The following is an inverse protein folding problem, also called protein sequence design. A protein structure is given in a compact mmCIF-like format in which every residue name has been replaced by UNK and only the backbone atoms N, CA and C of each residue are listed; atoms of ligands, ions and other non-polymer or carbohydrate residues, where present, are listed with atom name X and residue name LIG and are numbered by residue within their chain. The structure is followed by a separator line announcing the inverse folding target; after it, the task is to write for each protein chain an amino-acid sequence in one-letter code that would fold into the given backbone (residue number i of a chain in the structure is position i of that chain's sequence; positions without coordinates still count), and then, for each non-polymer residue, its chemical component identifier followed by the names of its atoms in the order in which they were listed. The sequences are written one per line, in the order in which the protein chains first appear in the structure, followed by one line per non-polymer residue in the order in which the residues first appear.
data_IF_706857743486
#
_entry.id   IF_706857743486
#
_cell.length_a   1.000
_cell.length_b   1.000
_cell.length_c   1.000
_cell.angle_alpha   90.00
_cell.angle_beta   90.00
_cell.angle_gamma   90.00
#
_symmetry.space_group_name_H-M   'P 1'
#
loop_
_entity.id
_entity.type
_entity.pdbx_description
1 polymer ?
#
# COMPACT_ATOMS: atom_id res chain seq x y z
N UNK A 1 -11.71 20.98 -19.89
CA UNK A 1 -11.22 19.50 -18.93
C UNK A 1 -10.54 20.00 -18.00
N UNK A 2 -10.45 20.92 -16.70
CA UNK A 2 -9.21 21.20 -16.20
C UNK A 2 -9.24 20.89 -14.93
N UNK A 3 -10.75 20.65 -14.10
CA UNK A 3 -10.94 20.94 -12.70
C UNK A 3 -10.84 19.11 -11.83
N UNK A 4 -10.38 17.77 -12.90
CA UNK A 4 -9.69 17.08 -12.32
C UNK A 4 -8.46 17.14 -11.93
N UNK A 5 -7.50 17.42 -12.39
CA UNK A 5 -5.82 17.54 -12.11
C UNK A 5 -5.83 18.17 -10.68
N UNK A 6 -6.97 19.49 -10.24
CA UNK A 6 -6.33 20.35 -9.73
C UNK A 6 -7.51 19.83 -7.97
N UNK A 7 -8.38 18.79 -8.47
CA UNK A 7 -8.67 18.31 -6.90
C UNK A 7 -7.95 17.07 -6.98
N UNK A 8 -7.50 16.48 -7.83
CA UNK A 8 -6.08 15.08 -7.62
C UNK A 8 -4.87 15.88 -6.78
N UNK A 9 -4.30 16.94 -7.28
CA UNK A 9 -3.26 18.06 -6.72
C UNK A 9 -3.96 18.49 -5.15
N UNK A 10 -4.84 18.61 -4.80
CA UNK A 10 -5.41 19.11 -3.32
C UNK A 10 -5.51 17.37 -2.53
N UNK A 11 -6.08 16.95 -2.94
CA UNK A 11 -6.19 15.19 -2.49
C UNK A 11 -4.74 14.61 -1.97
N UNK A 12 -3.99 14.85 -2.94
CA UNK A 12 -2.34 14.32 -3.03
C UNK A 12 -1.67 14.99 -1.49
N UNK A 13 -1.83 16.20 -1.61
CA UNK A 13 -1.14 16.93 -0.73
C UNK A 13 -2.04 16.83 0.85
N UNK A 14 -2.81 16.86 0.80
CA UNK A 14 -3.89 16.79 1.69
C UNK A 14 -3.46 15.05 2.88
N UNK A 15 -3.38 13.76 1.57
CA UNK A 15 -2.63 12.76 1.82
C UNK A 15 -1.77 12.61 2.65
N UNK A 16 -0.78 13.55 1.91
CA UNK A 16 0.80 13.76 2.67
C UNK A 16 0.30 14.01 3.90
N UNK A 17 -0.22 15.71 3.90
CA UNK A 17 0.02 16.33 5.25
C UNK A 17 -0.87 15.38 6.09
N UNK A 18 -1.79 14.55 6.33
CA UNK A 18 -2.30 13.88 7.42
C UNK A 18 -1.87 12.66 7.50
N UNK A 19 -0.33 11.92 6.57
CA UNK A 19 0.60 10.65 6.85
C UNK A 19 1.32 11.55 7.55
N UNK A 20 1.99 12.87 7.58
CA UNK A 20 3.45 13.33 8.18
C UNK A 20 2.68 13.93 9.22
N UNK A 21 1.45 13.90 9.74
CA UNK A 21 0.89 14.39 11.12
C UNK A 21 1.61 12.60 12.02
N UNK A 22 0.49 12.00 11.25
CA UNK A 22 0.41 10.70 11.89
C UNK A 22 2.16 10.26 12.09
N UNK A 23 2.21 10.13 11.09
CA UNK A 23 3.91 9.77 11.38
C UNK A 23 4.52 10.15 12.43
N UNK A 24 4.51 11.29 13.00
CA UNK A 24 5.03 12.30 14.23
C UNK A 24 4.10 11.83 15.38
N UNK A 25 2.75 11.68 15.28
CA UNK A 25 2.38 11.53 16.67
C UNK A 25 2.15 9.80 16.76
N UNK A 26 2.24 9.14 16.19
CA UNK A 26 2.04 7.46 15.90
C UNK A 26 0.63 7.48 16.14
N UNK A 27 0.05 7.82 17.03
CA UNK A 27 -1.55 8.05 17.44
C UNK A 27 -2.23 8.76 17.68
N UNK A 28 -3.35 9.28 16.97
CA UNK A 28 -4.23 10.62 17.12
C UNK A 28 -5.65 10.76 17.00
N UNK A 29 -6.36 10.79 17.53
CA UNK A 29 -8.03 11.55 17.32
C UNK A 29 -7.87 11.98 16.13
N UNK A 30 -9.07 11.87 15.59
CA UNK A 30 -9.60 12.10 14.24
C UNK A 30 -10.13 13.39 14.43
N UNK A 31 -10.47 14.11 15.14
CA UNK A 31 -11.00 15.69 15.53
C UNK A 31 -9.27 16.50 16.26
N UNK A 32 -8.23 15.79 16.70
CA UNK A 32 -7.20 16.49 16.94
C UNK A 32 -6.66 16.30 15.68
N UNK A 33 -6.59 15.30 14.60
CA UNK A 33 -6.19 15.19 13.09
C UNK A 33 -7.12 16.30 12.14
N UNK A 34 -7.94 16.44 12.29
CA UNK A 34 -8.62 17.51 11.37
C UNK A 34 -8.60 19.05 12.04
N UNK A 35 -8.27 19.47 13.03
CA UNK A 35 -7.42 20.32 13.91
C UNK A 35 -6.19 20.92 13.75
N UNK A 36 -5.41 19.80 13.40
CA UNK A 36 -4.16 20.17 12.87
C UNK A 36 -3.98 20.17 11.72
N UNK A 37 -5.06 19.45 10.86
CA UNK A 37 -4.46 20.38 9.44
C UNK A 37 -5.17 21.22 9.05
N UNK A 38 -6.18 21.60 9.68
CA UNK A 38 -6.64 22.97 9.38
C UNK A 38 -6.01 24.43 9.71
N UNK A 39 -5.22 23.70 10.66
CA UNK A 39 -4.40 24.71 11.87
C UNK A 39 -3.11 24.82 10.22
N UNK A 40 -2.72 23.77 9.85
CA UNK A 40 -1.55 23.57 9.08
C UNK A 40 -1.59 24.65 7.62
N UNK A 41 -3.15 24.04 7.31
CA UNK A 41 -3.10 24.42 6.17
C UNK A 41 -3.38 26.47 5.94
N UNK A 42 -4.00 26.83 7.20
CA UNK A 42 -4.44 28.09 7.17
C UNK A 42 -3.14 29.38 7.89
N UNK A 43 -1.99 27.94 8.37
CA UNK A 43 -0.46 29.02 8.94
C UNK A 43 0.50 28.76 7.00
N UNK A 44 0.27 28.07 6.67
CA UNK A 44 0.80 27.92 5.35
C UNK A 44 2.27 27.40 5.61
N UNK A 45 2.23 26.67 6.66
CA UNK A 45 3.68 25.71 7.68
C UNK A 45 4.62 24.58 6.68
N UNK A 46 4.05 24.78 5.43
CA UNK A 46 4.30 23.13 4.71
C UNK A 46 4.87 23.63 3.10
N UNK A 47 4.69 24.97 2.31
CA UNK A 47 5.61 25.32 1.75
C UNK A 47 4.42 25.91 0.73
N UNK A 48 4.77 26.77 -0.45
CA UNK A 48 3.43 27.01 -1.71
C UNK A 48 2.57 26.15 -1.78
N UNK A 49 2.56 24.92 -1.97
CA UNK A 49 1.43 24.04 -2.50
C UNK A 49 0.46 23.96 -1.39
N UNK A 50 0.71 24.65 -0.17
CA UNK A 50 -0.33 24.50 0.92
C UNK A 50 -1.14 25.99 0.81
N UNK A 51 -0.91 26.61 -0.08
CA UNK A 51 -1.52 28.35 -0.32
C UNK A 51 -2.69 28.12 -0.86
N UNK A 52 -2.85 27.29 -2.02
CA UNK A 52 -4.11 27.19 -2.64
C UNK A 52 -4.80 26.36 -1.61
N UNK A 53 -4.40 25.24 -0.92
CA UNK A 53 -5.72 24.74 0.01
C UNK A 53 -6.21 25.58 1.26
N UNK A 54 -5.50 26.56 1.49
CA UNK A 54 -6.21 27.71 2.71
C UNK A 54 -7.53 27.90 2.50
N UNK A 55 -7.84 28.07 1.11
CA UNK A 55 -9.13 28.83 0.95
C UNK A 55 -10.31 27.27 0.84
N UNK A 56 -9.73 25.97 0.56
CA UNK A 56 -10.58 24.83 0.32
C UNK A 56 -10.37 23.79 1.41
N UNK A 57 -10.16 23.76 2.52
CA UNK A 57 -9.54 22.60 3.08
C UNK A 57 -10.81 23.16 4.42
N UNK A 58 -11.69 22.33 3.80
CA UNK A 58 -12.51 22.02 5.21
C UNK A 58 -12.49 20.08 5.75
N UNK A 59 -13.44 20.26 7.31
CA UNK A 59 -13.32 19.03 7.66
C UNK A 59 -13.80 17.99 6.79
N UNK A 60 -14.79 18.37 5.67
CA UNK A 60 -15.02 16.96 5.00
C UNK A 60 -14.74 16.68 3.81
N UNK A 61 -12.96 17.69 3.67
CA UNK A 61 -12.24 17.24 2.79
C UNK A 61 -10.83 16.67 3.25
N UNK A 62 -11.01 17.04 4.60
CA UNK A 62 -9.78 16.35 4.98
C UNK A 62 -10.63 14.60 6.17
N UNK A 63 -11.61 14.72 5.82
CA UNK A 63 -12.31 13.07 6.77
C UNK A 63 -12.07 12.64 5.53
N UNK A 64 -12.64 12.66 4.53
CA UNK A 64 -12.18 12.28 2.66
C UNK A 64 -11.10 11.89 2.63
N UNK A 65 -10.10 12.54 2.90
CA UNK A 65 -9.20 11.95 2.47
C UNK A 65 -8.22 11.08 3.90
N UNK A 66 -8.79 11.16 5.29
CA UNK A 66 -8.65 9.89 6.46
C UNK A 66 -9.63 8.69 5.72
N UNK A 67 -10.68 8.90 4.91
CA UNK A 67 -11.17 7.87 4.75
C UNK A 67 -10.65 6.88 3.42
N UNK A 68 -10.05 7.88 2.69
CA UNK A 68 -9.30 7.47 1.41
C UNK A 68 -8.29 6.41 2.04
N UNK A 69 -6.92 7.06 2.72
CA UNK A 69 -6.04 6.39 3.73
C UNK A 69 -6.31 5.12 4.28
N UNK A 70 -7.38 5.16 4.84
CA UNK A 70 -7.66 3.75 5.51
C UNK A 70 -8.04 2.81 4.73
N UNK A 71 -8.51 3.40 3.29
CA UNK A 71 -9.32 2.34 2.31
C UNK A 71 -7.68 1.81 1.53
N UNK A 72 -7.09 2.19 1.37
CA UNK A 72 -5.12 2.19 1.25
C UNK A 72 -4.61 1.71 1.94
N UNK A 73 -5.11 1.26 3.33
CA UNK A 73 -3.98 0.42 4.24
C UNK A 73 -3.18 1.24 4.71
N UNK A 74 -2.81 2.60 4.60
CA UNK A 74 -2.01 3.49 5.19
C UNK A 74 -2.01 4.03 6.77
N UNK A 75 -3.48 4.25 6.61
CA UNK A 75 -3.85 4.08 8.23
C UNK A 75 -4.78 3.15 9.15
N UNK A 76 -4.70 2.75 10.27
CA UNK A 76 -5.78 1.88 10.77
C UNK A 76 -6.32 2.35 12.07
N UNK A 77 -8.11 2.04 12.48
CA UNK A 77 -8.44 2.53 13.69
C UNK A 77 -8.34 1.66 14.56
N UNK A 78 -8.11 2.21 15.90
CA UNK A 78 -7.37 1.30 17.15
C UNK A 78 -8.78 0.31 17.51
N UNK A 79 -8.14 -1.10 17.75
CA UNK A 79 -8.89 -1.84 18.44
C UNK A 79 -9.49 -1.44 19.73
N UNK A 80 -11.04 -1.17 20.05
CA UNK A 80 -11.30 -0.40 21.46
C UNK A 80 -11.63 0.58 21.23
N UNK A 81 -11.17 1.42 20.00
CA UNK A 81 -11.12 3.08 19.95
C UNK A 81 -11.34 3.37 18.73
N UNK A 82 -12.08 3.32 17.55
CA UNK A 82 -12.22 3.75 16.72
C UNK A 82 -12.11 4.93 16.30
N UNK A 83 -12.25 6.14 16.92
CA UNK A 83 -11.80 7.51 16.65
C UNK A 83 -10.20 7.93 16.85
N UNK A 84 -9.48 7.02 17.44
CA UNK A 84 -7.87 7.23 17.39
C UNK A 84 -7.38 6.31 16.08
N UNK A 85 -6.53 7.24 15.10
CA UNK A 85 -6.20 6.86 13.48
C UNK A 85 -5.02 6.47 14.06
N UNK A 86 -4.21 5.36 13.63
CA UNK A 86 -2.48 5.03 13.62
C UNK A 86 -2.48 4.91 12.27
N UNK A 87 -0.96 5.47 12.14
CA UNK A 87 -0.10 5.44 10.67
C UNK A 87 0.21 3.96 10.61
N UNK A 88 0.07 3.23 9.94
CA UNK A 88 0.82 1.87 8.98
C UNK A 88 1.61 2.04 8.57
N UNK A 89 2.81 2.06 8.33
CA UNK A 89 4.09 1.37 7.71
C UNK A 89 3.90 0.48 6.70
N UNK A 90 4.04 0.94 5.21
CA UNK A 90 3.66 -0.44 4.18
C UNK A 90 5.15 -1.28 4.42
N UNK A 91 5.64 -0.96 5.28
CA UNK A 91 6.88 -1.83 5.29
C UNK A 91 6.52 -3.41 6.25
N UNK A 92 6.10 -4.75 5.30
CA UNK A 92 6.06 -5.83 5.58
C UNK A 92 6.68 -5.53 7.15
N UNK A 93 6.29 -6.60 7.69
CA UNK A 93 6.54 -6.39 9.35
C UNK A 93 7.41 -7.53 8.63
N UNK A 94 8.28 -7.37 9.80
CA UNK A 94 9.33 -9.07 9.81
C UNK A 94 8.76 -10.00 10.27
N UNK A 95 8.48 -10.93 9.83
CA UNK A 95 7.76 -12.38 9.94
C UNK A 95 7.76 -12.16 11.40
N UNK A 96 6.34 -12.64 12.39
CA UNK A 96 6.53 -12.86 13.37
C UNK A 96 6.99 -14.21 13.66
N UNK A 97 8.29 -14.15 14.20
CA UNK A 97 8.93 -15.47 15.06
C UNK A 97 7.89 -16.12 15.99
N UNK A 98 7.13 -16.03 15.73
CA UNK A 98 5.92 -17.12 16.64
C UNK A 98 6.30 -18.42 16.25
N UNK A 99 6.92 -19.48 16.98
CA UNK A 99 6.46 -20.64 17.10
C UNK A 99 5.58 -21.46 17.09
N UNK A 100 5.73 -22.56 16.64
CA UNK A 100 4.79 -23.98 16.13
C UNK A 100 3.86 -24.00 15.19
N UNK A 101 4.05 -24.24 14.25
CA UNK A 101 3.04 -24.57 12.86
C UNK A 101 3.56 -26.32 12.80
N UNK A 102 3.57 -27.20 12.97
CA UNK A 102 3.52 -28.78 12.59
C UNK A 102 3.74 -28.70 11.18
N UNK A 103 4.80 -28.96 10.77
CA UNK A 103 4.93 -29.16 9.81
C UNK A 103 4.75 -30.60 9.03
N UNK A 104 3.60 -30.22 8.42
CA UNK A 104 3.24 -31.71 7.42
C UNK A 104 3.55 -31.64 6.20
N UNK A 105 5.38 -32.65 6.39
CA UNK A 105 5.96 -32.66 6.05
C UNK A 105 5.28 -33.86 4.48
N UNK A 106 4.76 -33.29 3.54
CA UNK A 106 4.39 -34.26 2.36
C UNK A 106 5.90 -34.45 1.67
N UNK A 107 6.26 -35.98 1.85
CA UNK A 107 7.16 -36.11 0.97
C UNK A 107 6.93 -36.46 -0.80
N UNK A 108 7.31 -35.88 -1.68
CA UNK A 108 7.47 -35.49 -2.57
C UNK A 108 8.45 -36.97 -2.97
N UNK A 109 8.16 -37.70 -3.73
CA UNK A 109 8.90 -38.89 -4.13
C UNK A 109 8.74 -38.57 -5.81
N UNK A 110 10.86 -38.72 -5.85
CA UNK A 110 11.43 -38.40 -7.22
C UNK A 110 11.14 -39.46 -7.62
N UNK A 111 11.07 -38.96 -9.06
CA UNK A 111 10.34 -40.49 -9.87
C UNK A 111 11.79 -40.16 -10.75
N UNK A 112 12.93 -40.76 -10.48
CA UNK A 112 14.19 -40.54 -11.25
C UNK A 112 13.56 -41.66 -12.58
N UNK A 113 13.69 -40.80 -13.38
CA UNK A 113 13.75 -41.24 -15.06
C UNK A 113 15.14 -41.55 -15.13
N UNK A 114 15.27 -42.77 -15.68
CA UNK A 114 16.58 -43.66 -16.20
C UNK A 114 16.94 -42.95 -17.43
N UNK A 115 17.85 -42.47 -18.11
CA UNK A 115 18.14 -42.46 -19.63
C UNK A 115 18.28 -43.87 -20.14
N UNK A 116 17.72 -44.60 -20.89
CA UNK A 116 18.26 -45.73 -21.89
C UNK A 116 19.21 -44.89 -23.18
N UNK A 117 19.98 -44.81 -22.56
CA UNK A 117 21.07 -45.20 -24.23
C UNK A 117 21.19 -46.34 -24.73
N UNK A 118 20.60 -46.52 -26.54
CA UNK A 118 20.71 -47.82 -27.16
C UNK A 118 21.02 -47.53 -28.77
N UNK A 119 22.20 -47.63 -28.98
CA UNK A 119 22.85 -47.24 -30.32
C UNK A 119 21.84 -47.75 -31.23
N UNK A 120 22.40 -46.83 -32.56
CA UNK A 120 22.47 -47.72 -33.80
C UNK A 120 20.66 -48.19 -34.25
N UNK A 121 20.82 -47.90 -35.48
CA UNK A 121 20.75 -48.40 -37.39
C UNK A 121 19.93 -47.14 -38.25
N UNK A 122 21.38 -46.75 -38.91
CA UNK A 122 20.98 -46.35 -40.10
C UNK A 122 19.56 -46.61 -41.05
N UNK A 123 18.63 -46.09 -41.82
CA UNK A 123 18.47 -45.97 -43.16
C UNK A 123 17.49 -44.70 -43.64
N UNK A 124 18.76 -43.88 -44.72
CA UNK A 124 18.22 -43.24 -45.61
C UNK A 124 16.72 -44.13 -46.28
N UNK A 125 15.80 -42.66 -46.37
CA UNK A 125 14.86 -42.74 -47.79
C UNK A 125 14.43 -41.31 -47.51
N UNK A 126 15.03 -40.98 -49.05
CA UNK A 126 14.16 -39.89 -49.53
C UNK A 126 12.92 -39.52 -49.68
N UNK A 127 11.86 -38.98 -49.88
CA UNK A 127 11.05 -38.68 -50.65
C UNK A 127 10.43 -37.07 -51.01
N UNK A 128 10.36 -36.57 -52.01
CA UNK A 128 10.03 -35.11 -52.96
C UNK A 128 8.25 -35.33 -53.06
N UNK A 129 7.89 -33.56 -53.08
CA UNK A 129 7.08 -33.07 -53.51
C UNK A 129 5.96 -32.88 -52.49
N UNK A 130 5.31 -31.32 -53.08
CA UNK A 130 4.95 -30.63 -53.76
C UNK A 130 5.38 -28.94 -52.65
#
# INVERSE_FOLDING_TARGET
MADGSALERKRNVLCCLITRILKAEKQLHIDNLVFRVIDACGKGKFGPGLQFLSFCCHSVDVLSCVLHLLNLGYLRRQEGRPHVLEYVSTEPPPAPTSQIQPLVAFQTVEIKMAASTASARRRQTFSTFR
#
